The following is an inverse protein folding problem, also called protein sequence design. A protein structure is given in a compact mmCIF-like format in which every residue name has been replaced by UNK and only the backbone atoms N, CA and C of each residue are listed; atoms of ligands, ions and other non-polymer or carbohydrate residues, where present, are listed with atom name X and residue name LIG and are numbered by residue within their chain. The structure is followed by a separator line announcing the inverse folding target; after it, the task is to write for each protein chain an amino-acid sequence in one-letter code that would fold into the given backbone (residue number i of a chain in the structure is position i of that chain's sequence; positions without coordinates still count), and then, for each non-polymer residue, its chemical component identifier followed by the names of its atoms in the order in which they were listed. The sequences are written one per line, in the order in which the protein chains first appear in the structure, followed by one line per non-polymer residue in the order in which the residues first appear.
data_IF_613265570807
#
_entry.id   IF_613265570807
#
_cell.length_a   1.000
_cell.length_b   1.000
_cell.length_c   1.000
_cell.angle_alpha   90.00
_cell.angle_beta   90.00
_cell.angle_gamma   90.00
#
_symmetry.space_group_name_H-M   'P 1'
#
loop_
_entity.id
_entity.type
_entity.pdbx_description
1 polymer ?
#
# COMPACT_ATOMS: atom_id res chain seq x y z
N UNK A 1 5.74 -13.62 8.96
CA UNK A 1 4.49 -12.73 8.32
C UNK A 1 4.33 -12.68 6.89
N UNK A 2 3.98 -12.95 6.18
CA UNK A 2 3.74 -12.66 4.59
C UNK A 2 3.77 -11.68 4.12
N UNK A 3 3.47 -11.01 2.94
CA UNK A 3 3.35 -9.69 2.18
C UNK A 3 1.42 -8.91 2.79
N UNK A 4 0.82 -9.90 2.48
CA UNK A 4 -0.52 -9.53 3.11
C UNK A 4 -0.91 -9.06 4.47
N UNK A 5 -0.21 -9.50 5.59
CA UNK A 5 0.04 -9.59 6.67
C UNK A 5 0.62 -7.89 7.18
N UNK A 6 1.87 -7.57 6.57
CA UNK A 6 2.36 -6.75 6.64
C UNK A 6 1.92 -4.95 6.48
N UNK A 7 1.02 -5.75 5.10
CA UNK A 7 0.17 -4.48 4.44
C UNK A 7 -1.10 -4.25 5.22
N UNK A 8 -1.72 -5.09 5.75
CA UNK A 8 -3.00 -5.09 6.29
C UNK A 8 -2.62 -3.99 7.65
N UNK A 9 -1.28 -4.60 8.06
CA UNK A 9 -0.89 -3.76 9.59
C UNK A 9 -0.61 -2.12 9.44
N UNK A 10 0.03 -2.48 8.59
CA UNK A 10 0.14 -0.67 7.95
C UNK A 10 -0.74 -0.25 7.78
N UNK A 11 -1.96 -0.30 7.01
CA UNK A 11 -3.08 0.12 6.60
C UNK A 11 -4.22 0.10 7.75
N UNK A 12 -3.94 -0.24 8.98
CA UNK A 12 -4.50 -0.78 10.05
C UNK A 12 -6.06 -1.20 9.82
N UNK A 13 -5.53 -2.20 8.94
CA UNK A 13 -6.85 -3.44 8.72
C UNK A 13 -7.01 -4.58 9.23
N UNK A 14 -8.07 -4.72 9.88
CA UNK A 14 -8.12 -6.31 10.25
C UNK A 14 -8.71 -7.14 9.28
N UNK A 15 -8.22 -8.55 9.51
CA UNK A 15 -8.30 -9.67 8.62
C UNK A 15 -9.82 -10.23 8.46
N UNK A 16 -10.08 -10.31 7.84
CA UNK A 16 -11.89 -10.97 7.30
C UNK A 16 -12.98 -9.68 7.36
N UNK A 17 -12.22 -8.51 7.57
CA UNK A 17 -13.51 -7.48 7.77
C UNK A 17 -13.65 -6.66 6.33
N UNK A 18 -14.83 -6.36 6.14
CA UNK A 18 -15.38 -6.00 4.97
C UNK A 18 -14.93 -3.94 5.10
N UNK A 19 -14.14 -3.61 3.82
CA UNK A 19 -13.89 -2.06 4.00
C UNK A 19 -14.60 -1.55 2.42
N UNK A 20 -14.85 -0.33 2.54
CA UNK A 20 -15.72 0.61 1.56
C UNK A 20 -14.17 1.42 0.18
N UNK A 21 -14.34 1.01 -0.63
CA UNK A 21 -13.00 1.50 -1.86
C UNK A 21 -12.31 2.48 -1.33
N UNK A 22 -13.64 3.52 -1.34
CA UNK A 22 -12.72 4.82 -1.10
C UNK A 22 -12.14 5.22 0.43
N UNK A 23 -12.24 4.34 1.26
CA UNK A 23 -11.71 4.25 2.27
C UNK A 23 -10.14 3.74 2.27
N UNK A 24 -10.25 2.74 1.62
CA UNK A 24 -9.06 2.03 1.74
C UNK A 24 -8.05 2.89 0.94
N UNK A 25 -8.67 3.77 -0.23
CA UNK A 25 -7.92 4.53 -0.79
C UNK A 25 -7.40 5.73 -0.49
N UNK A 26 -8.24 6.06 0.47
CA UNK A 26 -7.83 7.44 1.12
C UNK A 26 -7.16 6.79 2.15
N UNK A 27 -6.83 5.73 2.84
CA UNK A 27 -5.64 4.98 3.80
C UNK A 27 -4.31 5.03 2.99
N UNK A 28 -4.50 4.74 1.80
CA UNK A 28 -3.04 3.83 1.25
C UNK A 28 -2.69 5.31 0.86
N UNK A 29 -3.77 6.46 0.34
CA UNK A 29 -2.70 7.48 0.37
C UNK A 29 -1.97 8.14 1.39
N UNK A 30 -2.84 8.36 2.85
CA UNK A 30 -2.54 8.81 3.94
C UNK A 30 -1.03 7.88 4.57
N UNK A 31 -1.30 6.63 4.71
CA UNK A 31 -0.32 6.07 5.19
C UNK A 31 0.78 5.33 4.44
N UNK A 32 0.58 5.25 3.01
CA UNK A 32 1.83 4.48 2.31
C UNK A 32 2.55 5.20 1.14
N UNK A 33 4.06 5.23 2.24
CA UNK A 33 4.70 6.34 1.26
C UNK A 33 5.23 5.18 0.03
N UNK A 34 6.21 5.54 -0.93
CA UNK A 34 6.86 4.66 -2.01
C UNK A 34 8.05 3.60 -1.15
N UNK A 35 8.75 4.67 -0.02
CA UNK A 35 9.69 4.10 0.92
C UNK A 35 9.20 2.79 1.31
N UNK A 36 7.81 2.54 1.96
CA UNK A 36 7.21 1.63 2.44
C UNK A 36 7.16 0.78 1.77
N UNK A 37 7.05 0.56 0.40
CA UNK A 37 7.25 -0.50 -0.13
C UNK A 37 8.40 -2.00 -0.29
N UNK A 38 9.15 -0.77 0.18
CA UNK A 38 10.63 -1.69 0.53
C UNK A 38 10.61 -2.78 1.35
N UNK A 39 9.68 -2.27 2.41
CA UNK A 39 9.79 -2.86 3.67
C UNK A 39 8.25 -4.04 3.30
N UNK A 40 7.31 -3.51 2.95
CA UNK A 40 5.95 -4.36 2.72
C UNK A 40 6.36 -5.01 1.56
N UNK A 41 6.79 -4.80 0.66
CA UNK A 41 6.80 -5.63 -0.53
C UNK A 41 7.85 -6.72 -1.31
N UNK A 42 9.10 -6.83 0.06
CA UNK A 42 10.56 -7.00 0.69
C UNK A 42 10.11 -8.80 -0.24
N UNK A 43 11.13 -8.50 -1.20
CA UNK A 43 11.26 -9.91 -2.22
C UNK A 43 10.05 -9.94 -3.18
N UNK A 44 9.24 -9.08 -3.23
CA UNK A 44 8.40 -8.65 -4.77
C UNK A 44 9.31 -8.69 -5.41
N UNK A 45 9.50 -9.49 -6.73
CA UNK A 45 10.19 -9.46 -8.03
C UNK A 45 9.55 -8.14 -8.95
N UNK A 46 8.17 -7.70 -8.70
CA UNK A 46 8.06 -6.24 -9.03
C UNK A 46 8.24 -4.93 -8.70
N UNK A 47 8.91 -5.11 -7.53
CA UNK A 47 9.72 -3.76 -6.94
C UNK A 47 10.64 -3.14 -7.34
N UNK A 48 11.25 -4.15 -8.26
CA UNK A 48 12.55 -3.78 -8.89
C UNK A 48 12.28 -2.79 -10.02
N UNK A 49 11.08 -2.82 -10.40
CA UNK A 49 10.65 -1.91 -11.78
C UNK A 49 10.25 -0.77 -11.47
N UNK A 50 9.84 -0.25 -9.83
CA UNK A 50 9.99 0.76 -9.67
C UNK A 50 8.09 1.18 -9.95
N UNK A 51 7.54 0.43 -10.55
CA UNK A 51 5.87 0.73 -11.19
C UNK A 51 5.18 0.88 -10.00
N UNK A 52 5.09 0.26 -8.45
CA UNK A 52 4.58 0.35 -7.76
C UNK A 52 4.72 1.64 -7.07
N UNK A 53 6.16 1.54 -6.64
CA UNK A 53 6.33 3.16 -5.88
C UNK A 53 6.04 4.34 -6.55
N UNK A 54 6.18 4.19 -8.21
CA UNK A 54 5.01 5.28 -8.79
C UNK A 54 3.45 5.40 -8.67
N UNK A 55 3.61 4.57 -8.57
CA UNK A 55 1.61 4.07 -8.76
C UNK A 55 1.17 4.50 -7.23
N UNK A 56 1.95 4.65 -6.02
CA UNK A 56 2.03 5.31 -4.98
C UNK A 56 2.13 6.55 -4.76
N UNK A 57 3.20 7.00 -5.44
CA UNK A 57 3.33 8.48 -5.75
C UNK A 57 2.50 9.34 -6.14
N UNK A 58 2.12 8.43 -7.44
CA UNK A 58 0.61 9.62 -8.46
C UNK A 58 -0.47 9.43 -7.61
N UNK A 59 -0.74 8.25 -7.09
CA UNK A 59 -1.79 8.29 -6.00
C UNK A 59 -2.01 9.05 -4.93
N UNK A 60 -0.99 9.39 -4.39
CA UNK A 60 -0.86 10.30 -3.47
C UNK A 60 -0.82 11.84 -3.86
N UNK A 61 -0.44 11.92 -5.15
CA UNK A 61 -0.47 13.29 -5.78
C UNK A 61 -1.84 13.69 -6.38
N UNK A 62 -2.52 12.57 -6.43
CA UNK A 62 -4.01 12.66 -7.59
C UNK A 62 -5.18 13.48 -6.76
N UNK A 63 -5.14 14.29 -7.23
CA UNK A 63 -6.57 15.01 -6.38
C UNK A 63 -7.86 13.81 -6.55
N UNK A 64 -8.62 14.28 -5.40
CA UNK A 64 -10.03 12.96 -5.56
C UNK A 64 -11.03 13.87 -4.77
#
# INVERSE_FOLDING_TARGET
KGMDGKVLHHLGLTPGHSYLKSELIKRIKERVHPEDLDTLCAGCSWLSYGVCKEGIEKLRNSPH
#
